data_IF_440736279348
#
_entry.id   IF_440736279348
#
_cell.length_a   1.000
_cell.length_b   1.000
_cell.length_c   1.000
_cell.angle_alpha   90.00
_cell.angle_beta   90.00
_cell.angle_gamma   90.00
#
_symmetry.space_group_name_H-M   'P 1'
#
loop_
_entity.id
_entity.type
_entity.pdbx_description
1 polymer ?
#
# COMPACT_ATOMS: atom_id res chain seq x y z
N UNK A 1 -9.50 -0.23 -16.41
CA UNK A 1 -8.06 -0.18 -15.35
C UNK A 1 -7.05 0.48 -16.43
N UNK A 2 -6.74 1.61 -15.85
CA UNK A 2 -5.46 2.37 -16.60
C UNK A 2 -4.28 1.26 -16.73
N UNK A 3 -3.81 1.43 -18.05
CA UNK A 3 -2.61 0.33 -18.22
C UNK A 3 -1.19 1.24 -17.52
N UNK A 4 -0.58 0.18 -16.94
CA UNK A 4 1.04 0.77 -16.50
C UNK A 4 1.41 0.94 -17.41
N UNK A 5 2.42 2.53 -16.84
CA UNK A 5 2.83 2.99 -17.81
C UNK A 5 4.29 1.96 -17.35
N UNK A 6 4.96 1.90 -16.20
CA UNK A 6 6.21 0.75 -15.73
C UNK A 6 5.73 0.28 -14.78
N UNK A 7 6.17 -1.00 -14.52
CA UNK A 7 6.68 -2.02 -13.65
C UNK A 7 7.85 -2.52 -13.62
N UNK A 8 8.02 -2.16 -12.08
CA UNK A 8 9.01 -2.06 -11.37
C UNK A 8 9.43 -2.72 -10.05
N UNK A 9 10.21 -4.68 -10.28
CA UNK A 9 10.36 -5.08 -8.93
C UNK A 9 11.22 -4.45 -7.95
N UNK A 10 11.36 -4.58 -6.56
CA UNK A 10 11.83 -4.03 -5.26
C UNK A 10 12.04 -4.73 -4.35
N UNK A 11 13.18 -4.96 -3.49
CA UNK A 11 13.25 -4.78 -2.24
C UNK A 11 12.49 -4.35 -1.23
N UNK A 12 11.71 -4.53 -0.32
CA UNK A 12 11.14 -3.45 0.17
C UNK A 12 11.96 -2.90 1.41
N UNK A 13 12.75 -3.17 1.76
CA UNK A 13 14.00 -2.06 2.60
C UNK A 13 15.34 -1.65 1.47
N UNK A 14 15.29 -1.93 0.22
CA UNK A 14 15.96 -0.72 -0.84
C UNK A 14 15.09 -0.88 -1.70
N UNK A 15 13.93 0.21 -1.82
CA UNK A 15 13.31 0.78 -2.63
C UNK A 15 13.61 1.78 -3.80
N UNK A 16 15.16 1.92 -3.47
CA UNK A 16 15.59 3.06 -4.86
C UNK A 16 15.26 2.63 -6.17
N UNK A 17 15.02 1.71 -6.58
CA UNK A 17 14.70 1.05 -8.54
C UNK A 17 13.38 1.67 -8.03
N UNK A 18 11.91 1.65 -7.55
CA UNK A 18 11.09 2.51 -8.00
C UNK A 18 11.13 3.76 -7.58
N UNK A 19 11.73 4.39 -6.79
CA UNK A 19 12.33 5.30 -6.22
C UNK A 19 12.46 6.72 -7.38
N UNK A 20 13.50 6.27 -7.93
CA UNK A 20 13.93 6.54 -9.24
C UNK A 20 12.79 6.29 -10.40
N UNK A 21 12.17 5.62 -10.57
CA UNK A 21 10.94 5.21 -11.53
C UNK A 21 10.06 5.94 -11.68
N UNK A 22 9.46 6.39 -9.92
CA UNK A 22 8.39 6.93 -9.94
C UNK A 22 8.47 8.78 -9.32
N UNK A 23 9.19 8.62 -8.71
CA UNK A 23 9.22 9.86 -7.42
C UNK A 23 8.23 11.16 -7.82
N UNK A 24 9.54 11.74 -9.10
CA UNK A 24 9.55 13.21 -9.80
C UNK A 24 7.68 13.30 -10.45
N UNK A 25 7.41 11.60 -11.10
CA UNK A 25 6.29 12.14 -11.62
C UNK A 25 4.87 12.59 -10.70
N UNK A 26 5.32 11.18 -9.45
CA UNK A 26 4.00 11.75 -8.67
C UNK A 26 4.13 13.17 -8.10
N UNK A 27 5.35 13.53 -7.46
CA UNK A 27 5.63 14.48 -6.91
C UNK A 27 4.87 15.36 -7.65
N UNK A 28 4.94 14.98 -9.30
CA UNK A 28 4.69 16.59 -10.18
C UNK A 28 3.52 16.36 -10.72
N UNK A 29 1.99 15.01 -9.68
CA UNK A 29 0.81 14.97 -9.69
C UNK A 29 0.49 14.63 -11.22
N UNK A 30 1.77 13.34 -12.07
CA UNK A 30 1.68 13.28 -13.61
C UNK A 30 1.74 11.75 -13.21
N UNK A 31 1.07 11.16 -12.10
CA UNK A 31 1.13 9.74 -11.69
C UNK A 31 0.52 9.35 -10.66
N UNK A 32 0.78 8.09 -10.36
CA UNK A 32 0.44 7.58 -8.65
C UNK A 32 1.04 6.14 -8.88
N UNK A 33 1.45 5.31 -7.73
CA UNK A 33 2.13 4.44 -7.77
C UNK A 33 1.10 3.65 -7.01
N UNK A 34 0.90 2.08 -7.60
CA UNK A 34 0.10 1.10 -6.64
C UNK A 34 1.86 -0.16 -6.34
N UNK A 35 1.96 -0.22 -5.15
CA UNK A 35 2.65 -0.97 -4.44
C UNK A 35 1.90 -2.23 -3.92
N UNK A 36 2.44 -3.73 -4.21
CA UNK A 36 1.63 -4.48 -4.30
C UNK A 36 3.22 -5.92 -3.83
N UNK A 37 2.75 -6.06 -2.46
CA UNK A 37 3.99 -7.32 -1.96
C UNK A 37 4.13 -8.42 -2.68
N UNK A 38 4.66 -9.26 -2.93
CA UNK A 38 5.31 -10.03 -3.57
C UNK A 38 4.80 -11.38 -2.73
N UNK A 39 4.06 -12.63 -3.26
CA UNK A 39 4.42 -13.76 -1.95
C UNK A 39 4.59 -15.34 -3.01
N UNK A 40 5.26 -15.66 -2.36
CA UNK A 40 5.97 -17.08 -2.83
C UNK A 40 4.65 -17.87 -3.36
N UNK A 41 3.64 -18.32 -2.88
CA UNK A 41 2.65 -19.44 -3.48
C UNK A 41 1.57 -18.53 -3.93
N UNK A 42 1.08 -17.48 -4.81
CA UNK A 42 -0.40 -17.22 -4.85
C UNK A 42 -1.31 -18.00 -4.86
N UNK A 43 -1.08 -19.30 -4.84
CA UNK A 43 -2.19 -20.43 -4.85
C UNK A 43 -2.73 -20.39 -3.33
N UNK A 44 -1.48 -20.13 -2.42
CA UNK A 44 -1.50 -20.33 -0.41
C UNK A 44 -2.49 -18.47 -0.23
N UNK A 45 -2.98 -18.00 -1.28
CA UNK A 45 -3.59 -16.98 -1.24
C UNK A 45 -5.00 -17.30 -0.60
N UNK A 46 -5.45 -16.92 0.10
CA UNK A 46 -7.20 -17.12 0.19
C UNK A 46 -8.33 -16.52 -0.63
N UNK A 47 -8.41 -17.21 -1.81
CA UNK A 47 -9.18 -16.73 -2.94
C UNK A 47 -10.60 -16.23 -2.09
N UNK A 48 -11.47 -15.00 -2.04
CA UNK A 48 -12.45 -15.02 -1.08
C UNK A 48 -13.73 -16.01 -1.87
N UNK A 49 -14.68 -16.48 -0.82
CA UNK A 49 -15.71 -17.26 -1.14
C UNK A 49 -16.57 -16.30 -2.20
N UNK A 50 -17.64 -16.54 -3.32
CA UNK A 50 -18.25 -15.29 -3.98
C UNK A 50 -19.73 -14.76 -2.52
N UNK A 51 -19.82 -15.58 -1.60
CA UNK A 51 -20.86 -15.39 -1.02
C UNK A 51 -19.96 -14.01 -0.01
N UNK A 52 -18.34 -13.96 0.35
CA UNK A 52 -17.74 -13.18 1.30
C UNK A 52 -17.06 -12.13 0.09
N UNK A 53 -17.50 -12.03 -0.79
CA UNK A 53 -17.17 -11.04 -1.80
C UNK A 53 -18.38 -9.61 -1.48
N UNK A 54 -19.65 -10.57 -1.56
CA UNK A 54 -20.60 -9.97 -1.70
C UNK A 54 -21.20 -9.37 0.05
N UNK A 55 -21.06 -10.16 0.34
CA UNK A 55 -21.32 -9.88 2.06
C UNK A 55 -20.21 -9.98 3.25
N UNK A 56 -18.85 -9.78 2.76
CA UNK A 56 -17.75 -9.91 3.38
C UNK A 56 -17.31 -8.21 3.60
N UNK A 57 -16.68 -7.75 4.94
CA UNK A 57 -16.43 -6.46 5.75
C UNK A 57 -15.09 -6.65 5.13
N UNK A 58 -13.84 -7.26 4.41
CA UNK A 58 -12.52 -7.43 4.19
C UNK A 58 -12.01 -7.07 2.61
N UNK A 59 -11.49 -6.35 2.59
CA UNK A 59 -10.45 -6.30 1.55
C UNK A 59 -9.70 -7.29 1.10
N UNK A 60 -8.53 -7.20 0.50
CA UNK A 60 -7.81 -7.99 -0.09
C UNK A 60 -7.03 -9.10 0.22
N UNK A 61 -6.45 -9.95 0.48
CA UNK A 61 -5.76 -11.31 1.70
C UNK A 61 -4.15 -10.13 1.38
N UNK A 62 -3.77 -9.80 0.20
CA UNK A 62 -3.00 -9.13 -0.43
C UNK A 62 -2.73 -7.42 -0.18
N UNK A 63 -2.17 -6.56 0.69
CA UNK A 63 -2.71 -5.51 0.60
C UNK A 63 -1.93 -4.90 -0.50
N UNK A 64 -3.30 -3.71 -1.11
CA UNK A 64 -2.23 -2.73 -1.91
C UNK A 64 -2.51 -1.47 -1.38
N UNK A 65 -1.12 -0.85 -1.58
CA UNK A 65 -0.79 0.50 -1.00
C UNK A 65 -0.84 1.25 -2.17
N UNK A 66 -1.11 2.35 -2.73
CA UNK A 66 -1.46 3.48 -3.70
C UNK A 66 -0.79 4.63 -2.81
N UNK A 67 0.28 5.32 -3.37
CA UNK A 67 0.75 6.77 -3.60
C UNK A 67 0.46 7.90 -4.46
N UNK A 68 -0.33 8.29 -3.82
CA UNK A 68 -0.30 9.67 -5.36
C UNK A 68 0.21 11.01 -4.77
N UNK A 69 0.29 12.19 -5.17
CA UNK A 69 1.19 13.23 -4.55
C UNK A 69 0.73 14.04 -3.26
N UNK A 70 -0.86 13.63 -3.38
CA UNK A 70 -1.68 14.38 -1.98
C UNK A 70 -1.60 13.56 -0.99
N UNK A 71 -2.15 11.73 -0.91
CA UNK A 71 -2.35 10.66 -0.07
C UNK A 71 -1.80 9.55 -0.47
N UNK A 72 -1.90 8.50 0.67
CA UNK A 72 -0.98 7.10 0.41
C UNK A 72 -2.79 6.77 1.00
N UNK A 73 -2.92 5.54 0.35
CA UNK A 73 -3.86 4.48 0.40
C UNK A 73 -3.29 3.36 1.01
N UNK A 74 -4.12 2.20 1.52
CA UNK A 74 -4.13 1.00 1.85
C UNK A 74 -5.29 0.51 1.91
N UNK A 75 -5.32 -0.74 0.99
CA UNK A 75 -6.80 -1.98 0.73
C UNK A 75 -5.83 -2.76 1.55
N UNK A 76 -6.58 -3.49 2.60
CA UNK A 76 -6.22 -4.55 3.22
C UNK A 76 -7.53 -5.47 3.66
N UNK A 77 -7.24 -6.71 4.26
CA UNK A 77 -8.10 -8.08 4.60
C UNK A 77 -8.16 -7.72 5.76
N UNK A 78 -7.88 -7.17 7.04
CA UNK A 78 -8.09 -6.68 7.96
C UNK A 78 -9.47 -6.68 8.64
N UNK A 79 -10.17 -7.62 9.57
CA UNK A 79 -11.56 -6.73 9.86
C UNK A 79 -11.70 -5.77 10.96
N UNK A 80 -10.31 -5.45 11.44
CA UNK A 80 -9.71 -4.37 12.24
C UNK A 80 -9.59 -3.36 11.73
N UNK A 81 -10.11 -2.00 11.92
CA UNK A 81 -9.45 -0.81 11.53
C UNK A 81 -7.73 -0.77 11.38
N UNK A 82 -7.52 -0.10 10.11
CA UNK A 82 -5.92 -0.20 9.90
C UNK A 82 -5.07 0.34 11.11
N UNK A 83 -5.58 1.55 11.56
CA UNK A 83 -5.22 2.04 12.44
C UNK A 83 -4.44 1.70 13.87
N UNK A 84 -5.85 0.90 14.00
CA UNK A 84 -5.64 0.13 15.42
C UNK A 84 -4.24 -0.76 14.91
N UNK A 85 -3.90 -1.22 14.40
CA UNK A 85 -3.08 -2.96 14.13
C UNK A 85 -2.03 -2.11 14.05
N UNK A 86 -1.65 -0.64 12.87
CA UNK A 86 -0.50 -0.03 13.18
C UNK A 86 -0.12 0.39 13.96
N UNK A 87 -0.69 0.82 14.99
CA UNK A 87 -0.39 1.43 16.25
C UNK A 87 0.55 0.18 17.20
N UNK A 88 -0.09 -1.03 17.34
CA UNK A 88 0.08 -2.01 17.60
C UNK A 88 1.50 -2.81 17.21
N UNK A 89 1.63 -2.42 16.07
CA UNK A 89 2.89 -2.58 15.20
C UNK A 89 3.91 -1.86 15.25
N UNK A 90 3.75 -0.76 16.33
CA UNK A 90 4.63 0.26 16.23
C UNK A 90 4.69 1.28 15.41
N UNK A 91 4.17 1.13 13.89
CA UNK A 91 4.01 1.72 13.33
C UNK A 91 3.31 3.59 13.66
N UNK A 92 4.11 4.03 13.41
CA UNK A 92 3.29 5.59 13.76
C UNK A 92 3.45 6.18 12.07
N UNK A 93 2.14 7.00 12.74
CA UNK A 93 1.93 8.03 10.70
C UNK A 93 3.57 9.08 11.11
N UNK A 94 4.22 9.22 10.35
CA UNK A 94 4.97 10.48 10.24
C UNK A 94 4.43 12.02 10.58
N UNK A 95 5.36 13.00 11.30
CA UNK A 95 4.66 14.22 11.39
C UNK A 95 4.01 14.90 9.93
N UNK A 96 2.97 15.53 10.30
CA UNK A 96 1.88 16.68 9.23
C UNK A 96 0.88 14.86 8.50
N UNK A 97 1.79 14.11 8.91
CA UNK A 97 0.57 12.90 8.12
C UNK A 97 -1.13 13.04 9.07
N UNK A 98 -2.35 13.17 7.85
CA UNK A 98 -3.38 13.06 8.77
C UNK A 98 -4.45 12.03 7.97
N UNK A 99 -4.92 10.86 9.08
CA UNK A 99 -5.95 10.52 8.51
C UNK A 99 -6.98 10.97 8.11
N UNK A 100 -7.29 10.58 6.96
CA UNK A 100 -8.85 11.45 6.65
C UNK A 100 -9.76 10.02 6.26
N UNK A 101 -9.38 8.61 6.39
CA UNK A 101 -10.74 7.66 6.26
C UNK A 101 -9.54 6.49 6.83
N UNK A 102 -10.35 5.58 7.81
CA UNK A 102 -9.59 4.30 8.60
C UNK A 102 -11.27 3.31 8.72
N UNK A 103 -11.54 2.46 7.28
CA UNK A 103 -12.95 1.60 7.30
C UNK A 103 -11.89 0.14 7.08
N UNK A 104 -12.25 -0.66 7.95
CA UNK A 104 -12.36 -2.28 7.85
C UNK A 104 -12.38 -3.10 6.22
N UNK A 105 -13.51 -1.71 5.89
CA UNK A 105 -14.13 -2.40 4.10
C UNK A 105 -13.00 -1.62 2.94
N UNK A 106 -12.89 -0.20 3.18
CA UNK A 106 -12.60 0.49 2.44
C UNK A 106 -11.01 1.07 2.69
N UNK A 107 -10.33 0.02 3.55
CA UNK A 107 -8.95 0.20 3.53
C UNK A 107 -8.67 1.84 4.81
N UNK A 108 -7.52 2.14 4.60
CA UNK A 108 -7.00 3.49 5.57
C UNK A 108 -6.70 4.63 4.21
N UNK A 109 -7.03 5.87 4.39
CA UNK A 109 -6.35 6.86 3.45
C UNK A 109 -5.67 7.73 4.32
N UNK A 110 -4.67 8.17 4.15
CA UNK A 110 -3.70 9.49 5.00
C UNK A 110 -3.45 10.34 3.89
N UNK A 111 -3.85 11.62 4.30
CA UNK A 111 -3.04 12.72 3.39
C UNK A 111 -1.57 12.99 3.78
N UNK A 112 -0.55 13.52 3.13
CA UNK A 112 0.71 13.47 3.49
C UNK A 112 1.28 15.00 2.73
N UNK A 113 1.66 15.74 3.31
CA UNK A 113 2.09 17.14 3.03
C UNK A 113 2.98 17.10 1.93
N UNK A 114 2.52 18.06 0.82
CA UNK A 114 3.25 18.20 -0.60
C UNK A 114 4.81 18.65 -0.49
N UNK A 115 5.64 18.36 0.41
CA UNK A 115 7.00 18.18 0.43
C UNK A 115 7.74 16.66 0.98
N UNK A 116 6.83 16.04 1.43
CA UNK A 116 7.00 14.70 1.97
C UNK A 116 7.95 13.64 0.84
N UNK A 117 9.13 13.48 1.72
CA UNK A 117 10.19 12.70 1.11
C UNK A 117 9.63 11.20 0.68
N UNK A 118 9.82 11.07 -0.29
CA UNK A 118 9.38 9.95 -1.24
C UNK A 118 9.87 8.63 -0.25
N UNK A 119 10.92 8.73 -0.27
CA UNK A 119 11.69 7.62 0.72
C UNK A 119 10.82 7.23 2.16
N UNK A 120 10.76 8.25 3.12
CA UNK A 120 10.07 7.88 4.27
C UNK A 120 8.70 7.47 3.64
N UNK A 121 7.93 7.99 2.29
CA UNK A 121 6.52 7.74 1.79
C UNK A 121 6.43 6.09 1.59
N UNK A 122 7.54 5.75 1.12
CA UNK A 122 7.75 4.39 0.69
C UNK A 122 7.94 2.92 1.31
N UNK A 123 8.83 3.60 2.24
CA UNK A 123 10.00 3.08 3.74
C UNK A 123 8.42 2.94 4.28
N UNK A 124 7.29 4.16 4.50
CA UNK A 124 6.03 3.85 5.48
C UNK A 124 5.53 2.74 5.05
N UNK A 125 4.92 2.92 3.15
CA UNK A 125 3.82 1.90 2.60
C UNK A 125 4.18 0.55 3.13
N UNK A 126 5.34 0.33 2.96
CA UNK A 126 5.92 -1.29 2.77
C UNK A 126 5.89 -1.65 4.31
N UNK A 127 6.16 -0.60 4.96
CA UNK A 127 5.91 -1.28 6.51
C UNK A 127 4.65 -1.71 6.98
N UNK A 128 3.59 -0.21 6.52
CA UNK A 128 2.21 -0.34 6.91
C UNK A 128 2.10 -2.20 6.16
N UNK A 129 2.03 -1.15 4.49
CA UNK A 129 1.47 -2.70 3.80
C UNK A 129 1.62 -4.32 4.77
N UNK A 130 2.89 -4.63 5.17
CA UNK A 130 3.30 -5.50 5.41
C UNK A 130 2.49 -6.09 6.85
N UNK A 131 2.52 -5.07 7.81
CA UNK A 131 1.50 -5.08 8.68
C UNK A 131 0.33 -5.87 8.45
N UNK A 132 -0.22 -5.26 7.34
CA UNK A 132 -1.67 -5.11 7.53
C UNK A 132 -2.28 -6.51 6.50
N UNK A 133 -0.65 -7.39 5.96
CA UNK A 133 -1.07 -8.69 5.01
C UNK A 133 -1.61 -9.51 5.96
N UNK A 134 -2.61 -10.48 5.68
CA UNK A 134 -2.59 -11.54 5.83
C UNK A 134 -2.08 -12.75 5.71
N UNK A 135 -1.63 -12.61 4.98
CA UNK A 135 -0.43 -14.03 4.22
C UNK A 135 1.17 -13.49 4.73
N UNK A 136 1.76 -14.67 4.58
CA UNK A 136 3.32 -14.74 4.59
C UNK A 136 3.85 -13.56 3.57
N UNK A 137 4.64 -12.69 3.82
CA UNK A 137 5.41 -11.91 2.43
C UNK A 137 6.86 -12.25 2.26
N UNK A 138 7.39 -12.56 0.85
CA UNK A 138 8.59 -12.60 0.46
C UNK A 138 9.51 -11.33 1.51
N UNK A 139 9.14 -10.21 1.38
CA UNK A 139 9.66 -9.11 1.89
C UNK A 139 9.83 -8.17 0.25
N UNK A 140 9.46 -8.80 -1.49
CA UNK A 140 9.70 -8.24 -2.16
C UNK A 140 8.54 -7.44 -2.66
N UNK A 141 8.61 -6.64 -3.25
CA UNK A 141 7.47 -6.20 -4.05
C UNK A 141 7.46 -5.59 -5.35
N UNK A 142 6.00 -5.15 -5.44
CA UNK A 142 6.28 -4.31 -6.92
C UNK A 142 5.25 -3.23 -6.90
N UNK A 143 6.31 -2.61 -7.33
CA UNK A 143 5.85 -0.62 -7.85
C UNK A 143 4.91 -1.10 -9.21
N UNK A 144 3.89 -1.03 -9.33
CA UNK A 144 3.06 -0.31 -10.53
C UNK A 144 2.90 1.14 -10.61
N UNK A 145 3.25 1.71 -11.95
CA UNK A 145 3.20 2.98 -12.23
C UNK A 145 2.46 3.88 -12.99
N UNK A 146 1.47 4.48 -13.07
CA UNK A 146 0.75 5.17 -14.44
C UNK A 146 0.32 6.49 -14.34
N UNK A 147 -0.26 6.98 -15.42
CA UNK A 147 -0.01 8.35 -15.93
C UNK A 147 -0.87 9.23 -14.98
#
# INVERSE_FOLDING_TARGET
MADPLEIVDFVGTAPDALLRASAGRVRAGQGWVNLIPLVDDPEDVPRPSVWASIFGARGPAIPVCTWTRESVGIQHGMSTRAGAVLREAGITLPDGWRPVQDSPRRGIVIEIPPDADPELVVTWLVRAGSALSTVLLTGDWRGVIYE
#
